data_IF_275982466718
#
_entry.id   IF_275982466718
#
_cell.length_a   1.000
_cell.length_b   1.000
_cell.length_c   1.000
_cell.angle_alpha   90.00
_cell.angle_beta   90.00
_cell.angle_gamma   90.00
#
_symmetry.space_group_name_H-M   'P 1'
#
loop_
_entity.id
_entity.type
_entity.pdbx_description
1 polymer ?
#
# COMPACT_ATOMS: atom_id res chain seq x y z
N UNK A 1 0.69 7.31 -38.05
CA UNK A 1 0.53 5.94 -37.49
C UNK A 1 0.65 6.71 -36.42
N UNK A 2 -0.50 6.66 -35.36
CA UNK A 2 -0.75 7.37 -33.63
C UNK A 2 -0.11 5.93 -32.77
N UNK A 3 1.28 6.54 -32.31
CA UNK A 3 1.11 5.68 -30.96
C UNK A 3 0.02 4.84 -30.69
N UNK A 4 -0.45 3.66 -29.93
CA UNK A 4 -1.41 3.29 -29.62
C UNK A 4 -0.91 4.47 -27.80
N UNK A 5 -1.99 4.58 -27.40
CA UNK A 5 -1.99 5.23 -26.12
C UNK A 5 -1.83 3.65 -25.42
N UNK A 6 -0.54 3.34 -24.90
CA UNK A 6 -0.71 1.82 -24.03
C UNK A 6 -1.28 3.11 -22.76
N UNK A 7 -1.96 2.03 -22.45
CA UNK A 7 -2.80 2.36 -21.03
C UNK A 7 -1.53 2.77 -19.99
N UNK A 8 -0.75 4.22 -19.79
CA UNK A 8 -0.08 4.55 -18.96
C UNK A 8 -0.27 4.68 -17.31
N UNK A 9 0.79 4.03 -16.61
CA UNK A 9 0.33 3.49 -15.09
C UNK A 9 0.29 5.00 -14.82
N UNK A 10 -0.40 5.95 -14.57
CA UNK A 10 -0.88 7.01 -13.71
C UNK A 10 -0.55 7.21 -12.00
N UNK A 11 0.96 7.60 -12.25
CA UNK A 11 1.47 7.47 -10.61
C UNK A 11 1.33 8.69 -10.29
N UNK A 12 -0.07 8.91 -9.51
CA UNK A 12 -0.50 10.54 -8.58
C UNK A 12 0.17 10.69 -7.60
N UNK A 13 0.85 9.98 -7.10
CA UNK A 13 0.90 9.85 -5.54
C UNK A 13 2.46 8.93 -5.38
N UNK A 14 3.75 9.99 -4.99
CA UNK A 14 4.85 9.23 -4.01
C UNK A 14 4.69 9.01 -3.04
N UNK A 15 4.81 7.66 -2.05
CA UNK A 15 5.20 8.10 -0.70
C UNK A 15 6.91 7.42 -0.42
N UNK A 16 7.20 8.38 -0.18
CA UNK A 16 9.04 8.02 -0.12
C UNK A 16 8.87 7.85 1.86
N UNK A 17 9.83 7.32 2.10
CA UNK A 17 10.19 6.57 3.67
C UNK A 17 11.31 8.06 3.92
N UNK A 18 10.78 9.22 4.53
CA UNK A 18 11.34 9.92 4.93
C UNK A 18 12.47 9.08 6.23
N UNK A 19 13.98 9.74 6.36
CA UNK A 19 15.02 8.67 6.91
C UNK A 19 14.78 9.02 8.84
N UNK A 20 13.80 9.81 9.07
CA UNK A 20 13.42 9.89 10.29
C UNK A 20 12.47 8.64 11.43
N UNK A 21 13.17 8.22 12.31
CA UNK A 21 12.87 6.91 12.89
C UNK A 21 12.02 6.34 13.32
N UNK A 22 13.02 4.95 12.87
CA UNK A 22 11.75 3.69 12.81
C UNK A 22 10.84 3.88 13.92
N UNK A 23 9.53 4.28 14.29
CA UNK A 23 9.19 3.88 15.15
C UNK A 23 8.49 2.97 15.66
N UNK A 24 8.56 3.15 17.00
CA UNK A 24 9.14 1.78 18.25
C UNK A 24 7.31 1.72 18.47
N UNK A 25 6.51 2.77 17.71
CA UNK A 25 5.07 2.19 17.75
C UNK A 25 4.29 2.53 16.45
N UNK A 26 3.72 1.82 15.74
CA UNK A 26 2.75 2.22 14.92
C UNK A 26 1.56 1.90 15.26
N UNK A 27 0.43 3.09 15.33
CA UNK A 27 -1.09 3.07 14.98
C UNK A 27 -1.51 2.74 14.20
N UNK A 28 -2.63 1.62 13.80
CA UNK A 28 -3.60 0.67 13.35
C UNK A 28 -5.14 1.40 13.79
N UNK A 29 -5.56 1.52 12.47
CA UNK A 29 -7.43 1.47 12.73
C UNK A 29 -7.86 -0.13 13.19
N UNK A 30 -8.72 -0.31 14.31
CA UNK A 30 -9.22 -1.29 14.49
C UNK A 30 -9.44 -2.22 13.47
N UNK A 31 -10.72 -1.81 13.02
CA UNK A 31 -11.09 -2.14 11.28
C UNK A 31 -10.24 -3.09 10.70
N UNK A 32 -9.13 -2.17 10.28
CA UNK A 32 -7.69 -2.86 9.59
C UNK A 32 -6.87 -3.69 9.97
N UNK A 33 -7.14 -4.63 11.36
CA UNK A 33 -6.71 -5.06 12.31
C UNK A 33 -7.84 -6.37 12.36
N UNK A 34 -8.61 -6.10 12.33
CA UNK A 34 -9.83 -7.23 12.50
C UNK A 34 -10.26 -7.54 11.48
N UNK A 35 -10.34 -6.92 9.91
CA UNK A 35 -10.60 -7.25 9.22
C UNK A 35 -9.24 -7.99 8.00
N UNK A 36 -8.27 -6.78 8.11
CA UNK A 36 -7.05 -7.04 7.43
C UNK A 36 -6.09 -8.15 8.17
N UNK A 37 -5.81 -8.05 8.86
CA UNK A 37 -4.69 -9.10 10.09
C UNK A 37 -5.77 -9.88 10.57
N UNK A 38 -6.80 -10.30 11.42
CA UNK A 38 -7.31 -11.29 11.96
C UNK A 38 -8.61 -12.14 11.35
N UNK A 39 -8.87 -11.50 10.11
CA UNK A 39 -9.76 -11.99 9.72
C UNK A 39 -9.84 -13.79 9.16
N UNK A 40 -10.49 -14.52 9.65
CA UNK A 40 -10.16 -16.38 9.10
C UNK A 40 -8.66 -16.39 9.77
N UNK A 41 -8.34 -15.67 10.96
CA UNK A 41 -6.90 -16.73 11.41
C UNK A 41 -5.71 -16.24 10.33
N UNK A 42 -5.99 -15.61 9.42
CA UNK A 42 -4.66 -15.42 8.82
C UNK A 42 -3.85 -14.98 9.20
N UNK A 43 -3.51 -13.70 10.10
CA UNK A 43 -2.65 -13.35 10.90
C UNK A 43 -1.34 -13.89 11.13
N UNK A 44 -1.54 -15.59 11.58
CA UNK A 44 0.19 -16.55 12.10
C UNK A 44 0.19 -17.08 10.37
N UNK A 45 -0.24 -16.87 9.41
CA UNK A 45 -0.21 -17.83 8.24
C UNK A 45 0.78 -16.31 7.45
N UNK A 46 0.86 -15.16 7.65
CA UNK A 46 1.75 -14.13 7.29
C UNK A 46 3.00 -14.01 7.11
N UNK A 47 3.98 -14.35 6.53
CA UNK A 47 5.46 -14.07 6.64
C UNK A 47 5.96 -13.24 7.27
N UNK A 48 7.13 -13.20 8.07
CA UNK A 48 7.48 -12.00 8.59
C UNK A 48 8.06 -10.77 7.77
N UNK A 49 8.45 -11.09 6.48
CA UNK A 49 8.99 -10.70 5.88
C UNK A 49 7.97 -9.53 5.06
N UNK A 50 6.71 -10.13 4.84
CA UNK A 50 5.93 -9.18 4.19
C UNK A 50 5.20 -8.82 5.36
N UNK A 51 5.27 -9.22 6.62
CA UNK A 51 4.64 -8.23 7.94
C UNK A 51 5.85 -7.06 8.04
N UNK A 52 6.56 -7.54 7.53
CA UNK A 52 7.28 -5.59 7.81
C UNK A 52 7.41 -4.80 6.73
N UNK A 53 6.81 -5.46 5.48
CA UNK A 53 6.29 -4.50 4.21
C UNK A 53 4.99 -3.83 4.65
N UNK A 54 3.98 -4.71 5.41
CA UNK A 54 2.94 -3.98 6.13
C UNK A 54 3.23 -3.27 6.53
N UNK A 55 4.06 -3.32 7.23
CA UNK A 55 4.64 -1.82 8.80
C UNK A 55 4.91 -1.00 8.27
N UNK A 56 5.92 -1.32 7.25
CA UNK A 56 6.83 0.26 6.46
C UNK A 56 5.38 1.04 5.56
N UNK A 57 4.59 -0.04 4.80
CA UNK A 57 3.44 1.04 4.11
C UNK A 57 2.53 1.91 5.07
N UNK A 58 2.15 1.59 6.12
CA UNK A 58 1.63 2.22 7.49
C UNK A 58 2.42 3.17 7.77
N UNK A 59 3.68 3.09 8.30
CA UNK A 59 4.60 3.81 9.24
C UNK A 59 4.65 4.93 7.71
N UNK A 60 4.77 4.86 6.64
CA UNK A 60 4.76 6.27 5.60
C UNK A 60 3.51 6.37 5.50
N UNK A 61 2.65 6.21 5.27
CA UNK A 61 1.35 6.80 5.08
C UNK A 61 1.28 7.35 6.65
N UNK A 62 1.52 7.03 7.21
CA UNK A 62 0.84 7.84 8.74
C UNK A 62 1.84 8.61 9.28
N UNK A 63 3.14 8.60 9.15
CA UNK A 63 3.95 10.07 8.93
C UNK A 63 3.39 10.90 8.03
N UNK A 64 2.23 10.42 6.72
CA UNK A 64 2.26 11.56 6.13
C UNK A 64 0.60 12.22 6.81
N UNK A 65 -0.14 11.15 7.16
CA UNK A 65 -1.83 11.69 7.91
C UNK A 65 -1.50 12.61 8.58
N UNK A 66 -0.15 11.85 10.01
CA UNK A 66 -0.72 12.75 11.34
C UNK A 66 0.31 13.74 11.97
N UNK A 67 0.45 14.98 11.14
CA UNK A 67 1.55 15.83 11.58
C UNK A 67 0.72 17.27 12.00
N UNK A 68 -0.10 16.93 13.42
CA UNK A 68 -1.31 17.99 13.38
C UNK A 68 -0.42 19.28 14.13
N UNK A 69 1.03 19.06 13.97
CA UNK A 69 2.00 20.20 14.43
C UNK A 69 2.37 21.28 12.98
N UNK A 70 2.34 20.54 11.60
CA UNK A 70 2.78 21.40 10.42
C UNK A 70 2.05 20.89 9.50
N UNK A 71 0.60 20.42 9.77
CA UNK A 71 -0.03 20.18 8.50
C UNK A 71 -1.91 20.11 9.79
N UNK A 72 -2.54 21.17 10.08
CA UNK A 72 -4.08 21.05 10.72
C UNK A 72 -4.60 20.51 9.63
N UNK A 73 -4.58 20.09 8.18
CA UNK A 73 -5.78 19.89 7.42
C UNK A 73 -5.33 18.14 7.24
N UNK A 74 -6.90 17.03 7.25
CA UNK A 74 -6.62 16.11 7.08
C UNK A 74 -6.51 15.96 5.78
N UNK A 75 -5.35 15.41 5.26
CA UNK A 75 -5.06 15.08 3.53
C UNK A 75 -5.96 14.09 3.08
N UNK A 76 -6.93 14.22 2.01
CA UNK A 76 -7.48 12.84 1.44
C UNK A 76 -6.29 11.81 0.94
N UNK A 77 -6.52 10.90 1.12
CA UNK A 77 -5.02 9.46 1.23
C UNK A 77 -5.82 9.35 -0.33
N UNK A 78 -7.14 9.53 -1.09
CA UNK A 78 -7.84 9.18 -1.96
C UNK A 78 -8.38 10.54 -2.55
N UNK A 79 -7.25 11.23 -3.56
CA UNK A 79 -8.40 12.81 -3.89
C UNK A 79 -8.90 11.97 -4.69
N UNK A 80 -9.87 12.93 -5.37
CA UNK A 80 -11.17 12.59 -6.40
C UNK A 80 -10.88 11.78 -7.62
N UNK A 81 -9.40 11.89 -7.96
CA UNK A 81 -9.08 11.03 -9.25
C UNK A 81 -8.93 9.35 -9.15
N UNK A 82 -8.39 9.04 -7.79
CA UNK A 82 -8.46 7.45 -7.49
C UNK A 82 -10.00 6.89 -7.25
N UNK A 83 -10.72 7.74 -7.52
CA UNK A 83 -12.12 7.30 -7.31
C UNK A 83 -12.40 7.65 -8.53
N UNK A 84 -12.32 8.40 -9.56
CA UNK A 84 -12.67 9.00 -10.88
C UNK A 84 -12.30 8.51 -11.89
N UNK A 85 -10.87 7.96 -12.14
CA UNK A 85 -10.06 7.61 -13.58
C UNK A 85 -9.16 6.43 -13.09
N UNK A 86 -9.88 5.91 -14.22
CA UNK A 86 -8.76 4.19 -14.38
C UNK A 86 -7.31 4.45 -14.60
N UNK A 87 -6.44 3.28 -13.87
CA UNK A 87 -4.83 3.15 -14.33
C UNK A 87 -4.35 4.35 -13.38
N UNK A 88 -4.98 4.42 -12.29
CA UNK A 88 -4.30 5.32 -11.05
C UNK A 88 -3.60 4.29 -9.96
N UNK A 89 -2.20 5.12 -9.63
CA UNK A 89 -1.36 4.33 -8.81
C UNK A 89 -1.11 5.12 -7.71
N UNK A 90 -0.44 5.01 -7.04
CA UNK A 90 0.04 5.09 -5.36
C UNK A 90 1.42 4.22 -5.76
N UNK A 91 2.37 4.83 -5.85
CA UNK A 91 3.65 4.01 -5.59
C UNK A 91 4.58 4.82 -4.35
N UNK A 92 5.08 3.12 -3.71
CA UNK A 92 5.75 3.38 -2.20
C UNK A 92 7.12 2.97 -2.48
N UNK A 93 8.70 3.69 -2.02
CA UNK A 93 9.22 2.96 -1.93
C UNK A 93 10.27 2.45 -0.19
N UNK A 94 10.07 1.42 -0.67
CA UNK A 94 10.82 0.43 0.78
C UNK A 94 12.15 0.47 0.41
N UNK A 95 13.05 0.32 1.32
CA UNK A 95 14.37 -0.35 1.58
C UNK A 95 14.69 -1.40 1.93
N UNK A 96 15.21 -2.07 1.19
CA UNK A 96 15.27 -3.88 1.14
C UNK A 96 16.04 -4.29 2.89
N UNK A 97 16.49 -3.21 3.27
CA UNK A 97 17.00 -3.71 4.33
C UNK A 97 15.88 -3.79 5.66
N UNK A 98 14.87 -2.86 5.49
CA UNK A 98 13.70 -2.84 5.56
C UNK A 98 12.59 -4.27 6.02
N UNK A 99 12.86 -5.09 5.02
CA UNK A 99 12.48 -5.94 4.67
C UNK A 99 12.60 -7.45 4.87
N UNK A 100 14.19 -7.21 4.63
CA UNK A 100 15.09 -8.38 5.09
C UNK A 100 16.13 -7.96 5.72
N UNK A 101 16.30 -8.20 6.88
CA UNK A 101 17.65 -7.30 7.84
C UNK A 101 18.93 -8.17 7.10
N UNK A 102 18.73 -9.86 7.59
CA UNK A 102 20.26 -10.08 6.45
C UNK A 102 20.44 -9.36 5.05
N UNK A 103 19.91 -8.54 4.52
CA UNK A 103 19.95 -8.46 3.23
C UNK A 103 19.61 -9.42 2.05
N UNK A 104 18.97 -10.58 2.78
CA UNK A 104 18.50 -11.68 1.65
C UNK A 104 17.69 -10.84 0.65
N UNK A 105 17.88 -10.60 -0.86
CA UNK A 105 16.92 -10.17 -1.77
C UNK A 105 15.73 -11.61 -2.08
N UNK A 106 16.02 -12.88 -1.86
CA UNK A 106 15.44 -14.04 -1.82
C UNK A 106 13.84 -13.75 -0.88
N UNK A 107 13.85 -13.19 0.17
CA UNK A 107 13.55 -12.83 1.14
C UNK A 107 12.36 -11.83 0.98
N UNK A 108 12.65 -10.74 0.17
CA UNK A 108 12.59 -9.49 -0.43
C UNK A 108 11.36 -10.00 -1.16
N UNK A 109 12.20 -10.55 -2.45
CA UNK A 109 11.02 -11.19 -3.41
C UNK A 109 9.70 -12.43 -3.00
N UNK A 110 10.13 -12.99 -2.07
CA UNK A 110 8.73 -14.23 -1.39
C UNK A 110 8.08 -13.04 -1.06
N UNK A 111 8.52 -11.95 0.07
CA UNK A 111 7.49 -11.37 0.54
C UNK A 111 6.68 -10.28 -0.42
N UNK A 112 7.32 -9.52 -0.90
CA UNK A 112 6.64 -9.05 -2.48
C UNK A 112 5.40 -9.95 -2.72
N UNK A 113 5.92 -11.21 -3.79
CA UNK A 113 5.27 -12.45 -4.38
C UNK A 113 3.80 -12.72 -3.47
N UNK A 114 3.76 -12.96 -2.22
CA UNK A 114 3.12 -13.04 -1.12
C UNK A 114 1.98 -11.92 -1.37
N UNK A 115 2.57 -10.93 -1.04
CA UNK A 115 1.60 -9.68 -0.51
C UNK A 115 0.69 -9.29 -2.18
N UNK A 116 1.36 -9.69 -3.05
CA UNK A 116 0.70 -9.20 -4.59
C UNK A 116 -0.17 -10.64 -4.49
N UNK A 117 -0.35 -11.71 -4.17
CA UNK A 117 -1.66 -12.56 -3.78
C UNK A 117 -2.25 -12.85 -2.66
N UNK A 118 -1.97 -12.34 -1.59
CA UNK A 118 -2.69 -12.19 -0.23
C UNK A 118 -4.11 -11.29 -0.86
N UNK A 119 -4.58 -11.96 -0.56
CA UNK A 119 -6.26 -11.34 -0.25
C UNK A 119 -6.62 -11.08 -1.72
N UNK A 120 -6.25 -11.77 -2.55
CA UNK A 120 -6.02 -11.63 -4.22
C UNK A 120 -8.01 -11.62 -4.72
N UNK A 121 -8.27 -10.44 -4.85
CA UNK A 121 -10.19 -10.58 -4.97
C UNK A 121 -10.37 -9.62 -6.09
N UNK A 122 -11.31 -9.88 -6.75
CA UNK A 122 -12.25 -8.55 -7.21
C UNK A 122 -12.99 -7.39 -5.86
N UNK A 123 -12.36 -6.33 -6.14
CA UNK A 123 -13.11 -5.88 -5.30
C UNK A 123 -13.85 -4.79 -5.77
N UNK A 124 -15.13 -4.18 -4.93
CA UNK A 124 -15.60 -3.04 -5.17
C UNK A 124 -15.82 -1.52 -4.90
N UNK A 125 -15.81 -0.86 -5.15
CA UNK A 125 -15.93 0.61 -4.36
C UNK A 125 -17.10 1.33 -4.99
N UNK A 126 -17.48 2.69 -4.89
CA UNK A 126 -18.42 3.38 -5.46
C UNK A 126 -17.55 5.06 -5.33
N UNK A 127 -17.33 5.51 -6.41
CA UNK A 127 -16.63 6.41 -6.34
C UNK A 127 -17.29 8.21 -6.19
N UNK A 128 -17.10 8.96 -6.07
CA UNK A 128 -17.60 10.51 -6.15
C UNK A 128 -18.68 10.62 -7.09
N UNK A 129 -18.36 10.09 -8.23
CA UNK A 129 -19.28 10.46 -9.38
C UNK A 129 -20.73 9.20 -9.10
N UNK A 130 -20.73 8.26 -7.70
CA UNK A 130 -21.97 7.64 -7.67
C UNK A 130 -21.48 6.06 -8.73
N UNK A 131 -20.44 6.10 -9.72
CA UNK A 131 -20.48 5.25 -10.30
C UNK A 131 -19.57 3.93 -9.40
N UNK A 132 -20.24 2.04 -9.65
CA UNK A 132 -19.48 1.05 -9.04
C UNK A 132 -17.95 0.85 -10.14
N UNK A 133 -17.00 0.84 -9.53
CA UNK A 133 -15.49 0.36 -9.92
C UNK A 133 -15.17 -0.76 -8.92
N UNK A 134 -14.99 -1.76 -10.26
CA UNK A 134 -14.20 -3.02 -9.32
C UNK A 134 -12.95 -3.38 -9.83
N UNK A 135 -11.65 -3.46 -9.03
CA UNK A 135 -10.78 -3.70 -9.34
C UNK A 135 -10.06 -4.68 -8.72
N UNK A 136 -9.26 -5.89 -9.03
CA UNK A 136 -8.97 -6.93 -9.40
C UNK A 136 -7.36 -6.67 -8.70
N UNK A 137 -7.32 -7.12 -7.52
CA UNK A 137 -5.60 -7.12 -6.78
C UNK A 137 -5.63 -7.53 -5.46
N UNK A 138 -4.45 -7.85 -4.69
CA UNK A 138 -4.15 -8.17 -3.22
C UNK A 138 -4.10 -6.45 -2.63
N UNK A 139 -3.25 -6.55 -2.02
CA UNK A 139 -2.65 -5.94 -0.68
C UNK A 139 -1.82 -4.69 -1.82
N UNK A 140 -1.33 -4.97 -2.40
CA UNK A 140 0.06 -4.38 -3.56
C UNK A 140 0.26 -4.90 -4.96
N UNK A 141 0.43 -3.97 -5.71
CA UNK A 141 0.33 -4.34 -6.91
C UNK A 141 1.96 -3.67 -7.90
N UNK A 142 2.40 -4.79 -8.95
CA UNK A 142 3.35 -4.13 -9.58
C UNK A 142 4.48 -4.19 -8.71
N UNK A 143 4.86 -4.98 -7.68
CA UNK A 143 6.02 -4.49 -6.86
C UNK A 143 7.47 -4.65 -8.15
N UNK A 144 8.56 -4.14 -7.07
CA UNK A 144 9.30 -3.71 -8.28
C UNK A 144 10.73 -3.77 -6.92
N UNK A 145 11.73 -4.83 -7.72
CA UNK A 145 12.79 -4.95 -6.41
C UNK A 145 14.14 -4.83 -7.03
#
# INVERSE_FOLDING_TARGET
MAIPEKDLKLIRKKFEAKPEKNPDRIRLGNHFVDDFIFEDQEAADIPINALRVIFNIISIISNEQFRPEDRPKQLSLFDEEFETDHNIFAAMKIRNSKISPSGSTKQVVDAYEFLARFKMSWYKSVNSKGKEIKTFGGLISNPSY
#
